data_IF_486230364162
#
_entry.id   IF_486230364162
#
_cell.length_a   1.000
_cell.length_b   1.000
_cell.length_c   1.000
_cell.angle_alpha   90.00
_cell.angle_beta   90.00
_cell.angle_gamma   90.00
#
_symmetry.space_group_name_H-M   'P 1'
#
loop_
_entity.id
_entity.type
_entity.pdbx_description
1 polymer ?
#
# COMPACT_ATOMS: atom_id res chain seq x y z
N UNK A 1 3.94 1.54 17.82
CA UNK A 1 4.01 2.78 17.51
C UNK A 1 3.76 2.54 15.86
N UNK A 2 3.26 3.07 15.03
CA UNK A 2 2.80 2.86 13.55
C UNK A 2 3.95 4.13 13.03
N UNK A 3 4.19 3.64 11.74
CA UNK A 3 5.60 4.26 10.73
C UNK A 3 4.68 4.80 10.03
N UNK A 4 4.50 5.93 10.00
CA UNK A 4 4.03 6.75 8.95
C UNK A 4 5.06 7.27 8.43
N UNK A 5 4.63 7.76 6.42
CA UNK A 5 5.67 8.53 6.28
C UNK A 5 4.67 8.77 4.49
N UNK A 6 5.13 9.17 3.60
CA UNK A 6 5.12 9.44 2.45
C UNK A 6 4.11 8.29 1.62
N UNK A 7 4.35 7.08 1.73
CA UNK A 7 3.66 5.82 1.07
C UNK A 7 2.67 5.22 1.87
N UNK A 8 2.59 6.09 2.99
CA UNK A 8 0.94 5.92 4.00
C UNK A 8 0.65 6.47 3.08
N UNK A 9 0.30 7.87 2.90
CA UNK A 9 -0.72 8.76 2.55
C UNK A 9 -0.78 8.30 0.58
N UNK A 10 -0.18 7.67 -0.23
CA UNK A 10 -0.22 6.89 -1.11
C UNK A 10 -1.18 5.22 -1.16
N UNK A 11 -1.21 4.87 0.09
CA UNK A 11 -1.87 3.63 0.69
C UNK A 11 -3.46 4.05 1.17
N UNK A 12 -3.39 5.65 1.64
CA UNK A 12 -5.12 6.07 1.98
C UNK A 12 -5.56 6.17 0.92
N UNK A 13 -4.66 7.03 -0.32
CA UNK A 13 -5.40 7.11 -1.84
C UNK A 13 -5.86 6.15 -2.72
N UNK A 14 -4.73 5.03 -2.67
CA UNK A 14 -5.04 3.77 -3.06
C UNK A 14 -6.50 3.04 -2.56
N UNK A 15 -6.82 3.20 -0.91
CA UNK A 15 -7.79 2.80 -0.31
C UNK A 15 -9.53 3.69 -0.53
N UNK A 16 -9.18 4.74 -1.11
CA UNK A 16 -10.01 5.24 -1.59
C UNK A 16 -10.49 4.94 -2.53
N UNK A 17 -9.57 4.85 -3.93
CA UNK A 17 -9.83 4.35 -5.72
C UNK A 17 -10.65 2.95 -5.58
N UNK A 18 -10.05 2.01 -4.68
CA UNK A 18 -10.81 1.05 -4.38
C UNK A 18 -12.29 0.76 -4.03
N UNK A 19 -12.71 1.34 -3.04
CA UNK A 19 -13.77 2.05 -2.47
C UNK A 19 -14.96 2.27 -3.74
N UNK A 20 -14.05 3.21 -4.52
CA UNK A 20 -14.89 3.70 -5.78
C UNK A 20 -15.53 2.54 -6.66
N UNK A 21 -14.11 1.69 -7.12
CA UNK A 21 -14.41 0.94 -8.17
C UNK A 21 -15.34 -0.62 -7.99
N UNK A 22 -15.04 -0.33 -6.26
CA UNK A 22 -16.49 -1.49 -5.77
C UNK A 22 -15.72 -2.68 -6.15
N UNK A 23 -14.47 -2.89 -5.47
CA UNK A 23 -13.74 -3.89 -5.88
C UNK A 23 -13.97 -4.52 -4.15
N UNK A 24 -14.08 -5.94 -4.05
CA UNK A 24 -14.21 -6.76 -2.80
C UNK A 24 -13.02 -6.61 -2.04
N UNK A 25 -13.14 -6.27 -1.14
CA UNK A 25 -12.51 -5.55 -0.10
C UNK A 25 -11.43 -6.91 0.72
N UNK A 26 -12.40 -7.89 0.73
CA UNK A 26 -10.89 -8.88 1.41
C UNK A 26 -9.87 -9.14 0.31
N UNK A 27 -10.36 -9.36 -0.93
CA UNK A 27 -9.75 -9.75 -1.89
C UNK A 27 -8.39 -8.61 -2.52
N UNK A 28 -9.20 -7.39 -1.91
CA UNK A 28 -7.73 -6.55 -2.18
C UNK A 28 -7.37 -6.02 -0.84
N UNK A 29 -7.70 -6.71 0.51
CA UNK A 29 -6.67 -6.76 1.51
C UNK A 29 -5.06 -8.10 1.03
N UNK A 30 -5.59 -8.64 0.80
CA UNK A 30 -4.89 -10.02 0.29
C UNK A 30 -4.03 -9.41 -0.64
N UNK A 31 -4.64 -8.64 -2.04
CA UNK A 31 -3.87 -8.56 -2.90
C UNK A 31 -2.82 -7.55 -2.47
N UNK A 32 -2.86 -6.96 -1.58
CA UNK A 32 -2.14 -5.72 -0.96
C UNK A 32 -0.57 -6.36 0.00
N UNK A 33 -1.49 -7.13 0.97
CA UNK A 33 -0.46 -7.74 1.80
C UNK A 33 0.46 -8.80 0.86
N UNK A 34 0.11 -9.37 -0.34
CA UNK A 34 1.11 -10.15 -1.46
C UNK A 34 1.82 -9.32 -2.03
N UNK A 35 1.18 -8.09 -2.88
CA UNK A 35 2.50 -7.01 -3.14
C UNK A 35 3.83 -6.63 -1.89
N UNK A 36 3.47 -6.24 -1.57
CA UNK A 36 4.10 -5.69 0.22
C UNK A 36 5.20 -6.84 0.51
N UNK A 37 4.56 -7.90 0.64
CA UNK A 37 5.26 -9.15 0.88
C UNK A 37 6.33 -9.41 -0.67
N UNK A 38 6.10 -9.33 -1.90
CA UNK A 38 6.65 -9.46 -2.96
C UNK A 38 8.02 -8.49 -3.26
N UNK A 39 7.14 -6.98 -2.63
CA UNK A 39 8.21 -5.96 -3.00
C UNK A 39 9.35 -5.71 -1.63
N UNK A 40 9.53 -6.50 -0.70
CA UNK A 40 10.22 -6.81 0.44
C UNK A 40 11.34 -7.77 -0.13
N UNK A 41 10.64 -8.78 -1.45
CA UNK A 41 11.74 -9.36 -1.65
C UNK A 41 13.22 -9.00 -2.45
N UNK A 42 14.48 -9.34 -2.72
CA UNK A 42 15.80 -8.93 -3.06
C UNK A 42 15.14 -9.03 -4.86
N UNK A 43 14.01 -9.99 -5.30
CA UNK A 43 13.79 -9.24 -6.89
C UNK A 43 12.77 -8.53 -6.76
N UNK A 44 11.80 -8.44 -5.73
CA UNK A 44 10.93 -7.07 -5.97
C UNK A 44 11.69 -6.17 -6.10
N UNK A 45 12.62 -5.59 -5.27
CA UNK A 45 13.28 -4.14 -4.63
C UNK A 45 13.98 -3.59 -6.35
N UNK A 46 14.70 -4.99 -7.12
CA UNK A 46 15.21 -4.71 -7.76
C UNK A 46 14.29 -4.60 -9.01
N UNK A 47 13.08 -5.15 -9.14
CA UNK A 47 12.38 -4.84 -10.15
C UNK A 47 11.69 -3.69 -9.93
N UNK A 48 11.56 -3.07 -8.65
CA UNK A 48 10.89 -1.60 -8.70
C UNK A 48 12.05 -0.62 -9.06
N UNK A 49 12.94 -0.96 -8.96
CA UNK A 49 14.42 0.02 -8.73
C UNK A 49 14.87 0.22 -10.02
N UNK A 50 15.14 -1.00 -11.07
CA UNK A 50 15.39 -0.75 -12.11
C UNK A 50 13.98 -0.76 -13.30
N UNK A 51 13.04 -1.50 -13.12
CA UNK A 51 12.16 -1.06 -14.30
C UNK A 51 11.19 -0.09 -14.02
N UNK A 52 10.55 0.16 -13.09
CA UNK A 52 9.27 0.51 -12.19
C UNK A 52 9.64 1.93 -11.99
N UNK A 53 11.21 2.49 -11.83
CA UNK A 53 11.60 3.59 -11.20
C UNK A 53 11.24 4.82 -11.93
N UNK A 54 10.49 5.75 -10.59
CA UNK A 54 9.59 7.13 -11.28
C UNK A 54 8.84 6.98 -11.82
N UNK A 55 8.15 5.54 -11.98
CA UNK A 55 6.43 4.99 -12.15
C UNK A 55 5.83 4.29 -10.87
N UNK A 56 6.67 3.81 -10.30
CA UNK A 56 5.80 2.81 -8.79
C UNK A 56 6.95 3.56 -7.94
N UNK A 57 5.83 3.95 -6.61
CA UNK A 57 6.38 4.43 -5.55
C UNK A 57 7.85 3.44 -5.26
N UNK A 58 9.09 3.56 -5.02
CA UNK A 58 10.20 3.11 -4.56
C UNK A 58 11.28 3.71 -4.15
N UNK A 59 12.62 3.07 -3.90
CA UNK A 59 13.67 3.78 -3.43
C UNK A 59 13.56 3.91 -1.96
N UNK A 60 13.04 2.99 -1.01
CA UNK A 60 12.99 3.04 0.73
C UNK A 60 14.64 1.90 0.53
N UNK A 61 15.46 3.12 0.92
CA UNK A 61 16.69 2.38 1.58
C UNK A 61 17.10 1.34 2.98
N UNK A 62 16.09 1.16 3.72
CA UNK A 62 15.56 0.89 4.33
C UNK A 62 15.04 -0.67 4.49
N UNK A 63 15.61 -1.37 4.99
CA UNK A 63 14.71 -2.75 4.69
C UNK A 63 13.19 -2.53 5.48
N UNK A 64 11.76 -2.76 4.64
CA UNK A 64 10.59 -2.80 4.75
C UNK A 64 10.47 -3.72 6.83
N UNK A 65 10.33 -3.37 6.98
CA UNK A 65 9.76 -4.03 8.78
C UNK A 65 8.44 -4.35 8.30
N UNK A 66 8.35 -5.56 9.31
CA UNK A 66 6.82 -5.97 9.60
C UNK A 66 6.20 -4.61 10.22
N UNK A 67 6.15 -3.75 10.82
CA UNK A 67 5.67 -2.39 11.05
C UNK A 67 4.97 -1.61 10.14
N UNK A 68 6.14 -1.25 9.06
CA UNK A 68 5.83 -0.48 8.24
C UNK A 68 5.01 -0.98 6.98
N UNK A 69 4.28 -2.51 7.06
CA UNK A 69 3.94 -3.31 5.98
C UNK A 69 2.74 -2.94 6.46
N UNK A 70 2.51 -3.35 8.00
CA UNK A 70 0.96 -3.29 8.82
C UNK A 70 0.60 -2.04 8.61
N UNK A 71 1.63 -0.98 8.91
CA UNK A 71 1.31 0.53 8.41
C UNK A 71 0.30 0.86 7.45
N UNK A 72 1.14 0.37 6.42
CA UNK A 72 0.84 0.65 4.65
C UNK A 72 -0.46 -0.38 4.49
N UNK A 73 -1.12 -1.33 4.96
CA UNK A 73 -2.17 -1.91 5.25
C UNK A 73 -2.97 -1.42 5.85
N UNK A 74 -3.11 -0.83 6.81
CA UNK A 74 -4.10 0.11 7.67
C UNK A 74 -4.30 1.59 7.42
N UNK A 75 -3.31 2.22 6.60
CA UNK A 75 -3.59 3.25 6.18
C UNK A 75 -4.54 3.29 4.58
N UNK A 76 -4.27 1.75 4.01
CA UNK A 76 -5.18 1.57 3.42
C UNK A 76 -6.51 1.23 3.38
N UNK A 77 -7.09 0.86 4.24
CA UNK A 77 -8.02 0.48 5.05
C UNK A 77 -8.75 1.64 5.63
N UNK A 78 -8.02 2.63 6.30
CA UNK A 78 -8.37 4.19 6.78
C UNK A 78 -9.17 4.48 5.20
N UNK A 79 -8.31 4.68 4.14
CA UNK A 79 -8.95 5.11 3.04
C UNK A 79 -9.94 4.74 2.60
N UNK A 80 -10.25 3.38 2.55
CA UNK A 80 -11.45 2.88 1.90
C UNK A 80 -12.53 3.11 3.18
N UNK A 81 -12.58 3.12 4.58
CA UNK A 81 -13.51 3.54 5.42
C UNK A 81 -13.99 5.01 5.56
N UNK A 82 -13.11 6.21 5.45
CA UNK A 82 -13.14 7.25 5.03
C UNK A 82 -14.20 7.73 3.86
N UNK A 83 -13.64 6.86 2.53
CA UNK A 83 -14.51 7.12 1.57
C UNK A 83 -16.19 6.61 2.21
N UNK A 84 -16.45 5.19 2.41
CA UNK A 84 -17.68 4.65 3.03
C UNK A 84 -18.58 5.92 3.63
N UNK A 85 -17.42 6.35 4.61
CA UNK A 85 -18.24 7.41 5.37
C UNK A 85 -18.85 8.40 5.05
N UNK A 86 -18.24 9.01 4.16
CA UNK A 86 -18.46 10.05 3.38
C UNK A 86 -19.50 10.09 1.86
N UNK A 87 -19.64 8.99 1.92
CA UNK A 87 -20.28 8.29 0.24
C UNK A 87 -22.25 8.56 1.22
N UNK A 88 -23.12 9.36 0.25
CA UNK A 88 -24.43 9.63 0.87
C UNK A 88 -25.07 10.32 -0.26
#
# INVERSE_FOLDING_TARGET
MMDLDKYSLFHVAIGIVIYFWSLPFLSFILFNLALEYTEATAMGKNLKNTYLKGWWPGGKSVPTTFLARSSDTACMIAGMLVSYGLDH
#
